data_IF_254325238550
#
_entry.id   IF_254325238550
#
_cell.length_a   1.000
_cell.length_b   1.000
_cell.length_c   1.000
_cell.angle_alpha   90.00
_cell.angle_beta   90.00
_cell.angle_gamma   90.00
#
_symmetry.space_group_name_H-M   'P 1'
#
loop_
_entity.id
_entity.type
_entity.pdbx_description
1 polymer ?
#
# COMPACT_ATOMS: atom_id res chain seq x y z
N UNK A 1 -31.13 29.62 -38.67
CA UNK A 1 -31.73 29.64 -39.62
C UNK A 1 -30.50 28.35 -40.57
N UNK A 2 -31.01 27.01 -40.21
CA UNK A 2 -31.21 26.28 -41.32
C UNK A 2 -31.68 24.68 -40.62
N UNK A 3 -32.41 24.48 -41.45
CA UNK A 3 -32.77 23.05 -40.97
C UNK A 3 -32.61 21.88 -40.97
N UNK A 4 -32.39 20.68 -39.92
CA UNK A 4 -33.29 19.43 -40.39
C UNK A 4 -32.98 18.85 -41.95
N UNK A 5 -32.92 17.68 -41.57
CA UNK A 5 -32.97 16.31 -42.68
C UNK A 5 -33.16 15.35 -42.16
N UNK A 6 -34.08 14.26 -40.87
CA UNK A 6 -34.07 12.79 -40.72
C UNK A 6 -34.48 11.89 -41.85
N UNK A 7 -34.05 11.01 -42.09
CA UNK A 7 -34.68 9.89 -43.36
C UNK A 7 -33.96 8.67 -42.19
N UNK A 8 -35.17 7.65 -42.41
CA UNK A 8 -35.23 6.25 -41.56
C UNK A 8 -35.33 5.79 -42.83
N UNK A 9 -34.31 3.99 -42.34
CA UNK A 9 -34.66 2.93 -43.85
C UNK A 9 -34.73 2.19 -42.86
N UNK A 10 -36.19 1.39 -42.70
CA UNK A 10 -36.38 0.11 -42.19
C UNK A 10 -36.22 -0.60 -43.84
N UNK A 11 -35.92 -2.46 -43.30
CA UNK A 11 -36.45 -3.07 -44.03
C UNK A 11 -35.47 -4.55 -44.20
N UNK A 12 -35.52 -5.38 -43.94
CA UNK A 12 -36.40 -6.96 -43.78
C UNK A 12 -35.88 -8.17 -43.34
N UNK A 13 -36.52 -8.76 -43.42
CA UNK A 13 -35.86 -10.40 -42.10
C UNK A 13 -35.89 -11.24 -44.04
N UNK A 14 -34.89 -12.33 -44.30
CA UNK A 14 -35.30 -13.62 -44.58
C UNK A 14 -34.75 -14.67 -44.07
N UNK A 15 -35.31 -15.70 -44.04
CA UNK A 15 -35.16 -16.96 -42.78
C UNK A 15 -34.98 -18.02 -44.63
N UNK A 16 -33.95 -18.52 -44.35
CA UNK A 16 -34.17 -20.07 -45.16
C UNK A 16 -33.45 -21.12 -44.29
N UNK A 17 -34.48 -21.97 -43.80
CA UNK A 17 -33.91 -23.37 -43.30
C UNK A 17 -34.00 -24.78 -44.07
N UNK A 18 -32.77 -24.98 -44.08
CA UNK A 18 -32.85 -26.47 -45.06
C UNK A 18 -32.10 -27.73 -43.60
N UNK A 19 -33.09 -28.38 -43.87
CA UNK A 19 -32.83 -29.94 -43.00
C UNK A 19 -32.15 -30.51 -43.78
N UNK A 20 -31.00 -31.40 -43.91
CA UNK A 20 -31.00 -32.83 -44.12
C UNK A 20 -29.81 -33.59 -43.14
N UNK A 21 -31.13 -34.61 -43.17
CA UNK A 21 -30.90 -35.95 -42.02
C UNK A 21 -29.91 -37.17 -42.80
N UNK A 22 -28.62 -36.99 -41.73
CA UNK A 22 -28.14 -38.37 -42.31
C UNK A 22 -27.55 -38.71 -40.97
N UNK A 23 -27.97 -40.41 -40.62
CA UNK A 23 -27.60 -40.97 -39.73
C UNK A 23 -26.42 -42.20 -40.31
N UNK A 24 -25.66 -42.25 -39.30
CA UNK A 24 -24.41 -42.83 -38.89
C UNK A 24 -24.31 -43.33 -37.88
N UNK A 25 -23.94 -43.60 -36.74
CA UNK A 25 -24.28 -44.52 -35.56
C UNK A 25 -22.18 -45.09 -35.51
N UNK A 26 -21.80 -44.35 -34.65
CA UNK A 26 -20.53 -44.18 -34.11
C UNK A 26 -20.43 -43.42 -32.49
N UNK A 27 -20.79 -44.58 -31.53
CA UNK A 27 -20.53 -44.62 -30.35
C UNK A 27 -18.98 -43.87 -29.85
N UNK A 28 -18.93 -42.46 -29.23
CA UNK A 28 -18.01 -41.71 -28.62
C UNK A 28 -18.09 -40.77 -27.70
N UNK A 29 -17.72 -41.37 -26.48
CA UNK A 29 -18.12 -40.66 -25.24
C UNK A 29 -17.51 -39.29 -25.58
N UNK A 30 -18.42 -38.16 -25.44
CA UNK A 30 -17.96 -36.81 -25.41
C UNK A 30 -17.42 -36.73 -23.67
N UNK A 31 -16.48 -36.72 -23.66
CA UNK A 31 -15.51 -35.66 -22.02
C UNK A 31 -15.64 -34.29 -22.07
N UNK A 32 -16.11 -33.87 -21.38
CA UNK A 32 -16.39 -32.41 -21.19
C UNK A 32 -14.78 -32.17 -20.21
N UNK A 33 -14.07 -31.67 -20.98
CA UNK A 33 -12.99 -31.16 -20.32
C UNK A 33 -13.28 -29.76 -19.52
N UNK A 34 -13.12 -30.37 -17.97
CA UNK A 34 -12.80 -29.73 -17.38
C UNK A 34 -11.87 -29.89 -16.30
N UNK A 35 -10.19 -28.71 -16.78
CA UNK A 35 -9.23 -29.51 -16.52
C UNK A 35 -8.92 -29.05 -15.21
N UNK A 36 -9.59 -30.28 -14.38
CA UNK A 36 -9.09 -30.03 -12.83
C UNK A 36 -7.88 -30.58 -13.15
N UNK A 37 -6.66 -29.63 -12.72
CA UNK A 37 -5.17 -29.98 -13.02
C UNK A 37 -4.84 -30.94 -11.65
N UNK A 38 -4.64 -32.16 -11.67
CA UNK A 38 -4.06 -32.69 -10.15
C UNK A 38 -2.93 -33.47 -11.47
N UNK A 39 -1.90 -32.74 -11.53
CA UNK A 39 -0.63 -33.36 -12.02
C UNK A 39 -0.56 -34.89 -11.97
N UNK A 40 -0.19 -35.57 -12.41
CA UNK A 40 0.11 -37.33 -12.20
C UNK A 40 0.74 -37.72 -10.94
N UNK A 41 1.52 -36.99 -10.59
CA UNK A 41 2.58 -36.77 -9.49
C UNK A 41 2.54 -36.52 -8.24
N UNK A 42 1.21 -36.18 -8.21
CA UNK A 42 0.77 -35.30 -6.78
C UNK A 42 0.94 -34.03 -6.41
N UNK A 43 2.02 -33.34 -7.77
CA UNK A 43 2.02 -31.91 -7.56
C UNK A 43 0.59 -30.94 -7.26
N UNK A 44 0.73 -30.00 -6.51
CA UNK A 44 -0.16 -29.29 -6.22
C UNK A 44 0.05 -28.01 -7.02
N UNK A 45 -0.45 -27.16 -7.60
CA UNK A 45 -0.34 -25.62 -8.43
C UNK A 45 -1.30 -24.71 -7.04
N UNK A 46 -1.06 -23.78 -6.52
CA UNK A 46 -1.26 -22.64 -6.09
C UNK A 46 -1.67 -21.35 -6.69
N UNK A 47 -1.75 -20.60 -6.91
CA UNK A 47 -2.75 -19.44 -7.29
C UNK A 47 -2.00 -17.85 -6.32
N UNK A 48 -1.18 -17.40 -6.58
CA UNK A 48 -0.52 -16.43 -5.90
C UNK A 48 -1.35 -14.87 -6.78
N UNK A 49 -2.33 -14.20 -6.14
CA UNK A 49 -2.76 -13.21 -7.10
C UNK A 49 -2.32 -12.00 -5.89
N UNK A 50 -1.18 -10.94 -6.70
CA UNK A 50 -1.21 -10.04 -5.98
C UNK A 50 -1.28 -8.28 -7.41
N UNK A 51 -0.95 -7.21 -7.11
CA UNK A 51 -0.43 -6.27 -8.04
C UNK A 51 0.70 -6.04 -8.53
N UNK A 52 1.76 -6.66 -7.81
CA UNK A 52 3.31 -6.53 -8.31
C UNK A 52 4.20 -7.25 -9.45
N UNK A 53 4.72 -6.37 -10.13
CA UNK A 53 5.27 -6.74 -11.28
C UNK A 53 6.06 -7.93 -10.30
N UNK A 54 6.28 -9.28 -11.63
CA UNK A 54 7.00 -10.47 -11.49
C UNK A 54 8.41 -9.91 -11.27
N UNK A 55 9.12 -9.81 -12.17
CA UNK A 55 10.16 -9.73 -12.33
C UNK A 55 11.04 -8.67 -11.70
N UNK A 56 10.21 -7.43 -11.80
CA UNK A 56 11.13 -6.00 -11.01
C UNK A 56 11.13 -5.94 -9.80
N UNK A 57 10.19 -6.82 -9.13
CA UNK A 57 10.32 -7.14 -7.66
C UNK A 57 10.60 -8.45 -7.09
N UNK A 58 11.61 -9.25 -7.83
CA UNK A 58 12.28 -10.33 -7.84
C UNK A 58 11.14 -11.21 -7.40
N UNK A 59 9.88 -11.57 -7.77
CA UNK A 59 8.60 -12.74 -7.63
C UNK A 59 9.13 -13.95 -8.17
N UNK A 60 9.95 -14.18 -9.35
CA UNK A 60 10.37 -15.34 -9.92
C UNK A 60 11.52 -15.88 -8.77
N UNK A 61 12.55 -15.19 -8.29
CA UNK A 61 13.47 -15.41 -7.41
C UNK A 61 12.94 -16.02 -5.89
N UNK A 62 12.13 -15.33 -5.47
CA UNK A 62 10.93 -16.26 -4.58
C UNK A 62 10.22 -17.27 -4.68
N UNK A 63 9.92 -17.23 -5.56
CA UNK A 63 8.83 -18.53 -6.17
C UNK A 63 9.73 -19.74 -6.44
N UNK A 64 11.18 -19.12 -7.30
CA UNK A 64 11.88 -20.72 -7.59
C UNK A 64 12.67 -21.15 -6.81
N UNK A 65 12.81 -20.22 -5.19
CA UNK A 65 13.52 -20.67 -4.11
C UNK A 65 12.62 -21.50 -3.68
N UNK A 66 11.32 -21.02 -3.57
CA UNK A 66 9.87 -21.70 -2.62
C UNK A 66 9.78 -23.22 -3.65
N UNK A 67 9.50 -23.20 -4.68
CA UNK A 67 9.74 -24.84 -5.24
C UNK A 67 10.84 -25.62 -5.20
N UNK A 68 11.84 -24.79 -4.95
CA UNK A 68 13.13 -25.72 -4.79
C UNK A 68 12.51 -26.88 -3.57
N UNK A 69 12.31 -25.87 -2.35
CA UNK A 69 12.76 -26.43 -0.77
C UNK A 69 10.73 -27.52 -1.03
N UNK A 70 10.23 -26.53 -1.90
CA UNK A 70 9.03 -27.55 -1.81
C UNK A 70 8.13 -27.91 -3.27
N UNK A 71 9.43 -28.98 -3.32
CA UNK A 71 8.54 -29.59 -5.25
C UNK A 71 7.55 -30.10 -5.54
N UNK A 72 6.49 -30.45 -4.52
CA UNK A 72 5.30 -31.35 -4.85
C UNK A 72 4.56 -29.66 -5.07
N UNK A 73 4.80 -28.73 -4.46
CA UNK A 73 3.56 -27.55 -4.97
C UNK A 73 4.28 -26.47 -5.64
N UNK A 74 3.63 -25.72 -6.70
CA UNK A 74 3.83 -25.08 -7.63
C UNK A 74 3.49 -24.02 -7.48
N UNK A 75 3.50 -22.31 -7.72
CA UNK A 75 2.78 -20.80 -7.89
C UNK A 75 2.61 -20.84 -9.24
N UNK A 76 1.80 -20.35 -9.44
CA UNK A 76 1.00 -20.05 -10.64
C UNK A 76 0.92 -18.30 -10.22
N UNK A 77 1.99 -17.52 -10.89
CA UNK A 77 2.03 -15.99 -10.41
C UNK A 77 1.01 -15.02 -10.85
N UNK A 78 -0.40 -14.30 -10.55
CA UNK A 78 -1.65 -14.02 -11.04
C UNK A 78 -1.36 -12.71 -10.78
N UNK A 79 -0.56 -11.43 -12.17
CA UNK A 79 -0.44 -9.69 -11.84
C UNK A 79 -0.92 -9.47 -12.86
N UNK A 80 -1.49 -8.22 -13.20
CA UNK A 80 -1.75 -7.16 -13.77
C UNK A 80 0.08 -6.57 -14.34
N UNK A 81 0.77 -6.86 -13.52
CA UNK A 81 1.96 -5.83 -13.91
C UNK A 81 2.13 -4.68 -13.41
N UNK A 82 1.10 -3.81 -12.98
CA UNK A 82 0.76 -2.42 -13.01
C UNK A 82 1.40 -1.14 -11.80
N UNK A 83 1.57 -2.21 -10.88
CA UNK A 83 2.00 -1.85 -9.79
C UNK A 83 0.63 -0.78 -8.87
N UNK A 84 -0.52 -1.63 -9.21
CA UNK A 84 -2.14 -0.86 -8.61
C UNK A 84 -2.47 -1.76 -7.74
N UNK A 85 -2.20 -1.65 -6.30
CA UNK A 85 -3.21 -2.67 -5.74
C UNK A 85 -4.59 -1.76 -6.05
N UNK A 86 -5.50 -0.39 -6.20
CA UNK A 86 -6.46 -0.21 -6.37
C UNK A 86 -7.35 -1.13 -7.87
N UNK A 87 -6.48 -1.26 -8.56
CA UNK A 87 -7.04 -2.24 -9.76
C UNK A 87 -7.15 -3.89 -9.52
N UNK A 88 -6.01 -3.97 -8.65
CA UNK A 88 -5.64 -5.55 -8.48
C UNK A 88 -6.80 -5.72 -7.89
N UNK A 89 -7.59 -5.03 -6.54
CA UNK A 89 -8.73 -5.13 -6.07
C UNK A 89 -9.96 -4.95 -6.68
N UNK A 90 -10.15 -4.48 -7.87
CA UNK A 90 -11.19 -4.71 -8.58
C UNK A 90 -11.19 -5.98 -8.95
N UNK A 91 -10.01 -6.29 -9.89
CA UNK A 91 -10.09 -7.61 -10.54
C UNK A 91 -10.19 -9.00 -9.70
N UNK A 92 -9.59 -9.21 -8.56
CA UNK A 92 -9.38 -9.50 -7.47
C UNK A 92 -11.21 -9.92 -6.99
N UNK A 93 -11.78 -8.83 -6.43
CA UNK A 93 -13.59 -9.03 -6.32
C UNK A 93 -14.24 -9.46 -7.14
N UNK A 94 -13.64 -9.45 -8.21
CA UNK A 94 -14.60 -9.96 -9.60
C UNK A 94 -14.17 -11.29 -9.95
N UNK A 95 -13.01 -11.85 -9.52
CA UNK A 95 -12.30 -12.96 -9.63
C UNK A 95 -13.43 -13.84 -8.68
N UNK A 96 -13.34 -13.50 -7.58
CA UNK A 96 -13.85 -14.38 -6.72
C UNK A 96 -15.58 -14.07 -6.55
N UNK A 97 -16.11 -13.11 -7.28
CA UNK A 97 -17.68 -13.20 -7.66
C UNK A 97 -18.02 -14.47 -8.40
N UNK A 98 -16.83 -14.44 -10.06
CA UNK A 98 -17.14 -15.16 -10.76
C UNK A 98 -16.80 -16.63 -10.75
N UNK A 99 -16.21 -16.79 -9.45
CA UNK A 99 -15.99 -18.32 -8.97
C UNK A 99 -14.47 -18.71 -9.20
N UNK A 100 -13.72 -18.16 -10.25
CA UNK A 100 -12.41 -18.31 -10.28
C UNK A 100 -11.53 -18.91 -9.32
N UNK A 101 -10.98 -20.05 -9.67
CA UNK A 101 -9.66 -20.31 -8.26
C UNK A 101 -9.11 -19.72 -7.39
N UNK A 102 -8.75 -18.95 -6.40
CA UNK A 102 -8.08 -18.61 -5.51
C UNK A 102 -7.41 -19.16 -4.76
N UNK A 103 -6.44 -18.71 -4.35
CA UNK A 103 -5.50 -19.68 -3.24
C UNK A 103 -4.93 -18.50 -2.08
N UNK A 104 -4.24 -17.69 -2.60
CA UNK A 104 -2.95 -16.78 -1.98
C UNK A 104 -3.94 -15.60 -2.50
N UNK A 105 -4.20 -14.94 -1.39
CA UNK A 105 -4.72 -13.35 -2.23
C UNK A 105 -3.92 -12.20 -1.18
N UNK A 106 -3.24 -11.16 -1.81
CA UNK A 106 -2.32 -10.01 -1.55
C UNK A 106 -2.85 -8.88 -0.78
N UNK A 107 -2.81 -7.82 0.15
CA UNK A 107 -3.33 -7.08 0.76
C UNK A 107 -2.70 -6.25 1.09
N UNK A 108 -2.52 -5.01 0.53
CA UNK A 108 -1.40 -4.02 1.01
C UNK A 108 -1.55 -3.07 2.28
N UNK A 109 -2.09 -3.17 2.97
CA UNK A 109 -2.66 -2.86 4.22
C UNK A 109 -3.88 -3.35 4.62
N UNK A 110 -4.27 -3.34 6.26
CA UNK A 110 -5.46 -3.98 6.85
C UNK A 110 -6.64 -3.98 6.98
N UNK A 111 -6.55 -2.28 6.03
CA UNK A 111 -7.72 -1.57 5.87
C UNK A 111 -8.72 -2.48 4.42
N UNK A 112 -8.02 -3.25 3.73
CA UNK A 112 -8.38 -4.16 2.18
C UNK A 112 -8.52 -5.32 2.91
N UNK A 113 -7.47 -5.54 3.63
CA UNK A 113 -7.95 -7.30 4.26
C UNK A 113 -9.34 -7.32 5.01
N UNK A 114 -9.28 -6.58 6.10
CA UNK A 114 -10.61 -6.22 6.96
C UNK A 114 -11.90 -6.12 6.24
N UNK A 115 -12.28 -5.26 4.82
CA UNK A 115 -13.16 -5.61 3.73
C UNK A 115 -13.26 -6.56 3.43
N UNK A 116 -12.19 -8.00 2.89
CA UNK A 116 -12.63 -9.26 2.22
C UNK A 116 -12.54 -10.10 3.26
N UNK A 117 -12.69 -9.49 4.91
CA UNK A 117 -12.40 -10.59 5.48
C UNK A 117 -14.28 -10.44 6.02
N UNK A 118 -14.66 -9.32 5.97
CA UNK A 118 -16.27 -9.05 6.80
C UNK A 118 -16.96 -9.80 4.92
N UNK A 119 -16.47 -9.69 3.79
CA UNK A 119 -17.30 -10.32 2.82
C UNK A 119 -16.81 -12.03 2.74
N UNK A 120 -16.30 -12.31 3.72
CA UNK A 120 -15.89 -13.93 4.02
C UNK A 120 -15.39 -14.43 3.21
N UNK A 121 -14.38 -14.05 2.30
CA UNK A 121 -12.96 -13.97 1.07
C UNK A 121 -11.73 -14.72 1.95
N UNK A 122 -11.96 -14.51 3.07
CA UNK A 122 -10.31 -14.92 3.87
C UNK A 122 -10.72 -16.16 4.85
N UNK A 123 -9.95 -17.19 5.15
CA UNK A 123 -9.87 -18.33 5.49
C UNK A 123 -9.07 -17.54 7.21
N UNK A 124 -9.30 -18.05 8.23
CA UNK A 124 -8.72 -17.75 9.53
C UNK A 124 -7.65 -18.80 9.67
N UNK A 125 -6.33 -18.61 9.85
CA UNK A 125 -5.09 -19.52 10.16
C UNK A 125 -4.52 -19.46 11.71
N UNK A 126 -5.12 -19.36 12.46
CA UNK A 126 -5.05 -19.41 13.87
C UNK A 126 -4.91 -21.19 13.98
N UNK A 127 -5.64 -21.96 13.36
CA UNK A 127 -5.26 -23.27 13.30
C UNK A 127 -3.72 -23.84 13.40
N UNK A 128 -3.43 -23.20 12.59
CA UNK A 128 -2.17 -23.41 11.47
C UNK A 128 -1.08 -22.70 12.66
N UNK A 129 -1.36 -21.96 12.76
CA UNK A 129 0.05 -21.19 14.32
C UNK A 129 -0.04 -21.78 15.01
N UNK A 130 -1.49 -22.00 15.84
CA UNK A 130 -1.30 -22.97 17.08
C UNK A 130 -0.59 -24.73 16.77
N UNK A 131 -0.38 -25.15 15.60
CA UNK A 131 -0.47 -26.53 15.51
C UNK A 131 1.77 -26.00 15.31
N UNK A 132 1.93 -25.25 14.83
CA UNK A 132 3.17 -24.96 15.14
C UNK A 132 4.07 -24.18 16.06
N UNK A 133 2.76 -23.89 16.99
CA UNK A 133 3.14 -23.10 18.08
C UNK A 133 3.81 -21.98 18.25
N UNK A 134 3.34 -21.19 17.21
CA UNK A 134 3.82 -19.48 16.72
C UNK A 134 2.88 -18.71 16.95
N UNK A 135 3.27 -17.72 17.72
CA UNK A 135 2.84 -16.49 18.33
C UNK A 135 2.80 -15.27 17.73
N UNK A 136 2.00 -14.74 16.81
CA UNK A 136 1.90 -14.00 16.08
C UNK A 136 2.85 -12.53 16.34
N UNK A 137 2.41 -12.23 17.70
CA UNK A 137 2.98 -11.16 18.17
C UNK A 137 4.50 -11.28 18.38
N UNK A 138 4.89 -12.35 18.91
CA UNK A 138 6.27 -12.66 19.47
C UNK A 138 7.64 -12.80 17.75
N UNK A 139 6.36 -12.91 16.77
CA UNK A 139 7.29 -13.54 15.50
C UNK A 139 7.52 -11.85 14.44
N UNK A 140 6.30 -11.17 14.45
CA UNK A 140 6.16 -10.10 13.30
C UNK A 140 6.02 -8.74 14.19
N UNK A 141 6.30 -7.98 13.34
CA UNK A 141 5.96 -6.48 13.71
C UNK A 141 4.57 -6.06 13.17
N UNK A 142 4.25 -6.27 12.39
CA UNK A 142 2.53 -5.80 11.95
C UNK A 142 1.83 -6.66 12.31
N UNK A 143 0.44 -6.62 13.42
CA UNK A 143 -0.47 -7.55 13.67
C UNK A 143 -1.64 -7.21 13.00
N UNK A 144 -1.80 -8.53 12.34
CA UNK A 144 -3.06 -8.89 11.34
C UNK A 144 -4.41 -9.50 11.91
N UNK A 145 -4.20 -9.74 13.00
CA UNK A 145 -5.86 -10.13 13.64
C UNK A 145 -6.78 -9.06 13.80
N UNK A 146 -7.73 -9.45 13.37
CA UNK A 146 -9.04 -9.06 13.47
C UNK A 146 -10.10 -9.53 14.21
N UNK A 147 -10.86 -8.99 15.78
CA UNK A 147 -11.36 -9.57 16.17
C UNK A 147 -10.64 -10.66 17.22
N UNK A 148 -9.58 -10.63 17.20
CA UNK A 148 -9.02 -11.89 17.99
C UNK A 148 -8.38 -13.05 16.85
N UNK A 149 -8.52 -12.92 15.75
CA UNK A 149 -8.37 -14.08 14.93
C UNK A 149 -7.64 -13.52 13.96
N UNK A 150 -6.91 -14.20 13.20
CA UNK A 150 -5.65 -13.61 12.51
C UNK A 150 -6.18 -14.53 11.04
N UNK A 151 -6.03 -13.56 9.77
CA UNK A 151 -6.58 -14.17 8.62
C UNK A 151 -5.33 -13.87 7.47
N UNK A 152 -4.61 -13.69 7.68
CA UNK A 152 -3.30 -13.14 7.24
C UNK A 152 -1.93 -13.33 7.69
N UNK A 153 -0.71 -13.55 6.86
CA UNK A 153 0.73 -13.12 7.46
C UNK A 153 1.18 -11.78 7.03
N UNK A 154 1.69 -11.23 7.58
CA UNK A 154 2.07 -9.71 7.18
C UNK A 154 3.88 -10.32 6.81
N UNK A 155 4.02 -9.94 5.22
CA UNK A 155 5.48 -10.24 4.38
C UNK A 155 6.39 -8.98 4.64
N UNK A 156 5.55 -8.05 3.83
CA UNK A 156 6.72 -6.19 3.61
C UNK A 156 6.11 -5.78 5.75
N UNK A 157 6.93 -5.47 5.91
CA UNK A 157 6.61 -3.97 6.78
C UNK A 157 7.39 -2.82 6.30
N UNK A 158 6.44 -1.84 6.49
CA UNK A 158 6.90 -0.77 5.91
C UNK A 158 6.58 0.68 6.67
N UNK A 159 7.92 1.04 7.38
CA UNK A 159 7.80 2.29 8.46
C UNK A 159 7.60 3.42 7.26
N UNK A 160 7.52 4.57 8.20
CA UNK A 160 7.00 5.76 7.41
C UNK A 160 8.18 6.54 8.20
N UNK A 161 9.48 7.29 6.86
CA UNK A 161 10.54 7.78 7.37
C UNK A 161 10.22 8.99 6.29
N UNK A 162 11.31 10.08 6.42
CA UNK A 162 11.29 11.39 5.52
C UNK A 162 12.59 11.22 4.68
N UNK A 163 12.79 10.63 3.65
CA UNK A 163 13.46 10.97 2.70
C UNK A 163 14.02 12.26 1.98
N UNK A 164 15.09 12.85 2.05
CA UNK A 164 16.12 13.56 2.25
C UNK A 164 16.95 14.11 0.95
N UNK A 165 16.77 15.18 -0.27
CA UNK A 165 18.18 15.55 -1.35
C UNK A 165 18.86 15.82 -0.11
N UNK A 166 20.50 14.91 -0.29
CA UNK A 166 21.09 15.97 0.37
C UNK A 166 21.90 16.84 -0.27
N UNK A 167 22.13 17.10 -1.35
CA UNK A 167 22.41 18.31 -1.89
C UNK A 167 21.44 19.49 -1.87
N UNK A 168 20.03 19.68 -1.83
CA UNK A 168 19.33 20.69 -1.57
C UNK A 168 19.07 20.62 0.55
N UNK A 169 19.87 19.60 0.95
CA UNK A 169 19.97 19.88 2.00
C UNK A 169 21.34 20.92 2.62
N UNK A 170 22.17 20.43 2.19
CA UNK A 170 23.57 20.89 1.91
C UNK A 170 23.73 22.36 1.59
N UNK A 171 23.25 22.58 0.41
CA UNK A 171 22.71 23.99 -0.46
C UNK A 171 21.88 25.02 0.63
N UNK A 172 21.25 24.48 1.52
CA UNK A 172 20.50 25.03 2.63
C UNK A 172 21.04 25.29 3.85
N UNK A 173 22.30 24.94 3.77
CA UNK A 173 23.11 25.15 5.36
C UNK A 173 22.81 23.93 6.45
N UNK A 174 21.64 23.01 6.23
CA UNK A 174 21.11 22.45 7.38
C UNK A 174 22.02 21.10 7.37
N UNK A 175 22.02 20.86 8.99
CA UNK A 175 22.48 19.38 9.56
C UNK A 175 21.00 17.88 8.94
N UNK A 176 21.49 16.88 8.67
CA UNK A 176 20.44 15.90 9.30
C UNK A 176 20.05 15.92 10.06
N UNK A 177 18.82 15.82 10.50
CA UNK A 177 18.22 15.83 11.80
C UNK A 177 17.74 14.41 11.93
N UNK A 178 18.32 14.01 13.88
CA UNK A 178 18.32 12.84 14.08
C UNK A 178 16.97 12.60 15.01
N UNK A 179 16.58 13.86 15.48
CA UNK A 179 15.41 14.52 16.33
C UNK A 179 14.84 16.02 16.32
N UNK A 180 13.62 15.37 15.27
CA UNK A 180 12.67 16.73 15.26
C UNK A 180 10.88 16.35 15.35
N UNK A 181 10.83 17.59 15.22
CA UNK A 181 9.08 17.80 15.41
C UNK A 181 8.83 18.58 13.78
N UNK A 182 7.29 18.07 13.61
CA UNK A 182 6.70 18.66 12.24
C UNK A 182 6.92 19.76 12.20
N UNK A 183 6.73 20.91 13.25
CA UNK A 183 7.15 22.25 12.93
C UNK A 183 8.44 22.61 12.65
N UNK A 184 9.52 21.58 13.08
CA UNK A 184 10.80 21.93 12.76
C UNK A 184 11.13 21.30 10.70
N UNK A 185 10.37 20.24 10.26
CA UNK A 185 9.82 19.89 9.60
C UNK A 185 9.72 20.79 8.45
N UNK A 186 8.42 21.49 8.85
CA UNK A 186 8.16 22.58 8.01
C UNK A 186 9.21 23.97 7.77
N UNK A 187 9.88 23.80 8.72
CA UNK A 187 11.15 24.88 8.91
C UNK A 187 11.74 24.43 7.67
N UNK A 188 12.76 22.86 7.80
CA UNK A 188 13.05 22.26 7.19
C UNK A 188 13.22 22.52 5.71
N UNK A 189 11.70 22.53 5.28
CA UNK A 189 11.09 22.46 3.94
C UNK A 189 11.43 24.13 3.42
N UNK A 190 10.96 24.92 4.56
CA UNK A 190 10.91 26.34 4.32
C UNK A 190 12.25 26.53 3.33
N UNK A 191 13.40 26.58 4.52
CA UNK A 191 14.84 26.59 3.92
C UNK A 191 14.75 26.51 2.82
N UNK A 192 14.64 24.54 2.50
CA UNK A 192 14.98 24.11 1.18
C UNK A 192 14.53 24.06 0.10
N UNK A 193 13.07 25.32 -0.03
CA UNK A 193 12.48 25.78 -0.89
C UNK A 193 13.31 26.59 -1.92
N UNK A 194 13.22 26.65 -3.16
CA UNK A 194 14.22 27.47 -4.54
C UNK A 194 13.29 28.06 -5.30
N UNK A 195 12.94 29.43 -5.86
CA UNK A 195 12.56 29.43 -6.83
C UNK A 195 13.66 30.05 -7.85
N UNK A 196 14.09 29.83 -8.90
CA UNK A 196 14.62 29.79 -10.03
C UNK A 196 13.63 29.71 -11.27
N UNK A 197 14.33 31.29 -12.15
CA UNK A 197 13.53 31.43 -13.79
C UNK A 197 12.19 31.29 -13.37
N UNK A 198 11.19 31.63 -12.69
CA UNK A 198 9.97 31.38 -12.27
C UNK A 198 9.31 29.79 -12.08
N UNK A 199 10.60 28.87 -11.90
CA UNK A 199 10.04 27.69 -11.21
C UNK A 199 10.44 27.64 -9.53
N UNK A 200 9.04 26.73 -9.23
CA UNK A 200 9.84 26.44 -7.76
C UNK A 200 10.01 24.89 -7.65
N UNK A 201 11.27 24.45 -6.76
CA UNK A 201 11.58 23.69 -6.48
C UNK A 201 10.87 24.05 -5.08
N UNK A 202 9.98 23.05 -4.56
CA UNK A 202 9.12 22.94 -3.04
C UNK A 202 9.99 22.32 -2.00
N UNK A 203 9.74 23.11 -0.63
CA UNK A 203 10.72 22.17 -0.06
C UNK A 203 9.79 20.61 0.62
N UNK A 204 8.67 20.40 0.42
CA UNK A 204 8.24 19.13 0.49
C UNK A 204 6.96 19.03 -0.39
N UNK A 205 6.62 17.76 -0.21
CA UNK A 205 5.24 17.21 -1.01
C UNK A 205 4.78 16.78 -0.28
N UNK A 206 3.11 16.64 -0.29
CA UNK A 206 2.19 15.47 -0.01
C UNK A 206 1.24 15.21 -1.04
N UNK A 207 1.20 13.64 -0.89
CA UNK A 207 0.79 12.95 -2.04
C UNK A 207 -1.14 12.62 -1.37
N UNK A 208 -1.70 12.77 -2.71
CA UNK A 208 -3.26 12.67 -2.57
C UNK A 208 -3.50 11.39 -1.86
N UNK A 209 -3.08 10.64 -1.64
CA UNK A 209 -3.79 9.54 -0.63
C UNK A 209 -4.57 10.57 1.13
N UNK A 210 -5.87 9.31 1.22
CA UNK A 210 -6.61 10.05 2.09
C UNK A 210 -5.62 10.32 3.55
N UNK A 211 -4.80 9.60 3.94
CA UNK A 211 -4.24 9.27 4.87
C UNK A 211 -2.70 10.61 5.18
N UNK A 212 -2.29 10.80 3.83
CA UNK A 212 -1.55 11.96 4.10
C UNK A 212 -2.55 13.51 4.28
N UNK A 213 -4.01 13.38 4.46
CA UNK A 213 -4.56 14.54 4.72
C UNK A 213 -4.67 14.80 6.02
N UNK A 214 -4.27 13.38 7.18
CA UNK A 214 -4.39 13.53 8.31
C UNK A 214 -3.55 13.16 9.16
N UNK A 215 -2.17 13.32 8.59
CA UNK A 215 -0.79 12.57 8.92
C UNK A 215 -0.08 12.25 10.10
N UNK A 216 -0.22 13.36 10.60
CA UNK A 216 0.56 13.70 12.11
C UNK A 216 -0.68 12.43 12.92
N UNK A 217 -1.89 12.44 12.81
CA UNK A 217 -2.61 11.11 13.48
C UNK A 217 -2.30 10.22 12.67
N UNK A 218 -2.42 9.57 11.33
CA UNK A 218 -1.80 8.40 10.56
C UNK A 218 -1.05 7.82 11.15
N UNK A 219 0.41 8.59 11.22
CA UNK A 219 1.57 8.12 11.16
C UNK A 219 2.53 8.12 12.36
N UNK A 220 1.66 9.11 13.69
CA UNK A 220 2.67 9.01 14.89
C UNK A 220 1.76 8.65 15.71
N UNK A 221 0.30 8.18 15.78
CA UNK A 221 -0.65 7.31 16.93
C UNK A 221 -1.01 5.99 16.59
N UNK A 222 -0.20 5.30 17.80
CA UNK A 222 -0.54 3.49 17.65
C UNK A 222 -2.10 3.55 17.96
N UNK A 223 -2.58 4.46 18.69
CA UNK A 223 -4.58 4.62 19.54
C UNK A 223 -4.89 5.61 19.11
N UNK A 224 -5.87 5.84 18.48
CA UNK A 224 -6.44 6.66 17.61
C UNK A 224 -6.02 6.93 16.10
N UNK A 225 -5.41 6.30 15.64
CA UNK A 225 -4.48 6.45 14.17
C UNK A 225 -5.64 6.81 13.34
N UNK A 226 -6.52 5.88 13.31
CA UNK A 226 -7.62 6.19 12.23
C UNK A 226 -8.90 7.32 12.35
N UNK A 227 -9.53 6.90 11.21
CA UNK A 227 -11.09 7.98 11.53
C UNK A 227 -12.16 7.84 12.54
N UNK A 228 -11.84 6.48 13.65
CA UNK A 228 -12.24 6.39 14.02
C UNK A 228 -11.65 5.77 15.34
N UNK A 229 -12.56 5.47 16.82
CA UNK A 229 -11.92 4.76 17.85
C UNK A 229 -11.78 3.63 17.46
N UNK A 230 -10.65 2.87 18.62
CA UNK A 230 -9.89 1.59 18.08
C UNK A 230 -11.11 0.67 18.23
N UNK A 231 -12.18 1.38 19.07
CA UNK A 231 -13.03 -0.16 19.39
C UNK A 231 -14.17 0.47 17.96
N UNK A 232 -14.46 1.03 17.19
CA UNK A 232 -14.99 1.55 16.19
C UNK A 232 -16.55 2.20 16.14
N UNK A 233 -16.34 2.72 17.38
CA UNK A 233 -18.01 3.22 17.86
C UNK A 233 -18.31 4.81 18.05
N UNK A 234 -17.06 5.59 17.99
CA UNK A 234 -16.98 6.72 17.49
C UNK A 234 -16.30 7.12 16.23
N UNK A 235 -16.48 8.71 16.16
CA UNK A 235 -15.52 9.39 15.04
C UNK A 235 -14.15 9.97 15.65
N UNK A 236 -13.63 9.85 15.07
CA UNK A 236 -11.83 10.72 15.32
C UNK A 236 -11.20 11.53 14.75
N UNK A 237 -12.31 12.31 13.83
CA UNK A 237 -11.76 13.25 12.62
C UNK A 237 -11.78 14.53 13.49
N UNK A 238 -11.91 14.75 14.56
CA UNK A 238 -11.77 16.49 15.19
C UNK A 238 -10.98 16.12 16.57
N UNK A 239 -9.72 16.29 16.30
CA UNK A 239 -8.59 15.49 17.11
C UNK A 239 -7.68 16.66 16.85
N UNK A 240 -6.40 16.99 18.11
CA UNK A 240 -5.38 17.53 18.04
C UNK A 240 -4.29 17.54 17.07
N UNK A 241 -4.36 15.86 16.36
CA UNK A 241 -3.30 15.42 15.55
C UNK A 241 -4.24 15.98 14.03
N UNK A 242 -5.37 15.72 13.94
CA UNK A 242 -5.90 15.41 12.80
C UNK A 242 -5.98 17.45 12.11
N UNK A 243 -5.98 18.33 13.73
CA UNK A 243 -6.06 20.03 13.35
C UNK A 243 -4.64 20.09 12.92
N UNK A 244 -3.50 19.63 13.86
CA UNK A 244 -2.36 19.81 13.57
C UNK A 244 -1.87 19.41 12.12
N UNK A 245 -2.51 18.81 11.57
CA UNK A 245 -1.74 18.12 10.27
C UNK A 245 -2.66 19.08 9.10
N UNK A 246 -3.27 19.63 9.30
CA UNK A 246 -4.27 20.55 8.20
C UNK A 246 -3.60 21.89 8.85
N UNK A 247 -3.53 22.31 9.74
CA UNK A 247 -2.62 23.62 10.10
C UNK A 247 -1.71 23.66 9.01
N UNK A 248 -0.57 22.61 9.29
CA UNK A 248 1.01 22.72 8.56
C UNK A 248 0.44 22.49 7.07
N UNK A 249 -0.70 21.83 6.70
CA UNK A 249 -1.27 21.83 5.01
C UNK A 249 -1.59 23.52 4.54
N UNK A 250 -2.30 23.90 5.39
CA UNK A 250 -2.38 25.46 5.11
C UNK A 250 -1.36 26.28 4.83
N UNK A 251 -0.75 26.40 6.56
CA UNK A 251 0.63 26.84 6.77
C UNK A 251 1.62 26.60 5.55
N UNK A 252 1.97 25.61 5.00
CA UNK A 252 2.68 25.07 3.96
C UNK A 252 2.41 25.79 2.66
N UNK A 253 1.35 25.76 2.26
CA UNK A 253 0.61 26.57 0.91
C UNK A 253 0.52 27.49 1.17
N UNK A 254 0.29 28.33 2.28
CA UNK A 254 0.18 29.55 1.90
C UNK A 254 1.36 30.63 2.15
N UNK A 255 2.33 29.71 2.47
CA UNK A 255 4.05 30.58 2.57
C UNK A 255 4.57 29.85 1.45
N UNK A 256 4.18 29.17 0.21
CA UNK A 256 4.76 28.72 -0.87
C UNK A 256 5.69 27.85 -0.59
N UNK A 257 6.47 26.87 0.34
CA UNK A 257 6.66 25.90 0.67
C UNK A 257 6.59 24.97 0.56
N UNK A 258 5.01 24.04 0.05
CA UNK A 258 4.64 22.75 0.18
C UNK A 258 4.08 22.70 -1.44
N UNK A 259 4.30 21.95 -1.87
CA UNK A 259 3.50 21.72 -2.93
C UNK A 259 2.06 22.10 -3.45
N UNK A 260 1.33 23.07 -4.01
CA UNK A 260 -0.08 23.34 -3.82
C UNK A 260 -1.20 22.09 -4.02
N UNK A 261 -2.10 22.24 -3.28
CA UNK A 261 -3.11 20.60 -2.78
C UNK A 261 -3.73 20.87 -4.68
N UNK A 262 -4.21 21.60 -4.99
CA UNK A 262 -4.71 21.92 -6.23
C UNK A 262 -3.98 21.51 -7.45
N UNK A 263 -2.45 21.53 -7.70
CA UNK A 263 -1.59 21.22 -8.51
C UNK A 263 -1.51 19.55 -8.81
N UNK A 264 -1.82 19.11 -6.98
CA UNK A 264 -1.42 17.75 -6.73
C UNK A 264 -2.88 16.81 -7.75
N UNK A 265 -3.91 17.44 -7.25
CA UNK A 265 -4.96 16.81 -8.05
C UNK A 265 -5.19 17.48 -9.16
N UNK A 266 -5.33 18.43 -10.05
CA UNK A 266 -5.76 18.63 -11.12
C UNK A 266 -4.90 18.22 -12.01
N UNK A 267 -3.67 17.89 -12.04
CA UNK A 267 -2.13 17.35 -12.36
C UNK A 267 -1.78 15.81 -11.94
N UNK A 268 -2.56 15.66 -11.27
CA UNK A 268 -2.42 14.46 -10.89
C UNK A 268 -1.27 13.62 -10.66
N UNK A 269 -0.40 14.14 -9.70
CA UNK A 269 0.76 14.55 -9.19
C UNK A 269 1.63 13.54 -8.69
N UNK A 270 2.75 12.34 -8.68
CA UNK A 270 2.79 11.57 -8.13
C UNK A 270 4.55 11.81 -7.43
N UNK A 271 4.58 11.19 -6.32
CA UNK A 271 5.58 11.42 -5.23
C UNK A 271 6.86 10.66 -6.02
N UNK A 272 6.61 9.79 -6.62
CA UNK A 272 7.83 9.58 -7.56
C UNK A 272 8.51 10.35 -8.24
N UNK A 273 7.73 10.78 -9.50
CA UNK A 273 8.23 11.97 -9.76
C UNK A 273 8.70 13.32 -9.65
N UNK A 274 7.72 13.87 -8.45
CA UNK A 274 8.07 15.18 -7.78
C UNK A 274 9.34 15.02 -6.52
N UNK A 275 9.97 13.68 -6.47
CA UNK A 275 11.24 13.62 -5.73
C UNK A 275 12.25 13.24 -6.41
N UNK A 276 11.87 12.24 -7.14
CA UNK A 276 13.38 11.87 -8.13
C UNK A 276 13.63 13.07 -9.28
N UNK A 277 12.89 13.63 -9.68
CA UNK A 277 12.85 14.98 -10.76
C UNK A 277 13.41 15.91 -9.71
N UNK A 278 13.49 15.71 -8.56
CA UNK A 278 14.19 17.31 -7.54
C UNK A 278 12.80 18.22 -8.27
N UNK A 279 11.58 17.98 -7.99
CA UNK A 279 10.33 18.86 -7.66
C UNK A 279 10.25 19.29 -6.40
N UNK A 280 10.70 18.50 -5.52
CA UNK A 280 10.72 18.63 -4.07
C UNK A 280 11.87 18.19 -3.16
N UNK A 281 12.46 18.65 -1.79
CA UNK A 281 13.15 18.51 -1.59
C UNK A 281 13.24 17.57 -0.83
N UNK A 282 12.51 17.11 0.21
CA UNK A 282 12.31 16.11 0.81
C UNK A 282 10.76 15.70 0.89
N UNK A 283 10.46 13.80 1.22
CA UNK A 283 9.13 13.69 1.26
C UNK A 283 9.21 12.64 2.63
N UNK A 284 8.05 12.74 2.91
CA UNK A 284 7.56 11.70 3.89
C UNK A 284 6.96 10.51 3.60
N UNK A 285 7.19 9.43 3.50
CA UNK A 285 6.85 8.43 2.68
C UNK A 285 7.20 7.04 3.69
N UNK A 286 6.27 6.00 3.23
CA UNK A 286 6.78 4.39 3.04
C UNK A 286 8.38 3.93 3.13
N UNK A 287 8.94 3.35 3.75
CA UNK A 287 10.09 2.21 3.46
C UNK A 287 9.88 1.50 2.36
N UNK A 288 9.34 1.71 1.59
CA UNK A 288 9.01 0.40 0.55
C UNK A 288 9.86 1.20 -0.79
N UNK A 289 10.11 2.73 -0.15
CA UNK A 289 10.40 3.77 -1.54
C UNK A 289 12.11 3.51 -1.61
N UNK A 290 12.77 2.83 -0.29
CA UNK A 290 13.95 3.20 -0.25
C UNK A 290 15.02 2.34 -1.51
N UNK A 291 14.27 1.45 -1.80
CA UNK A 291 15.11 0.67 -3.19
C UNK A 291 15.14 1.46 -4.40
N UNK A 292 14.25 2.28 -4.81
CA UNK A 292 14.25 3.10 -5.96
C UNK A 292 15.05 4.57 -5.44
N UNK A 293 15.38 4.72 -4.49
CA UNK A 293 16.37 5.72 -4.64
C UNK A 293 17.87 5.56 -4.92
N UNK A 294 18.60 4.01 -4.77
CA UNK A 294 19.60 3.89 -5.78
C UNK A 294 19.27 3.41 -7.28
N UNK A 295 18.50 3.71 -7.57
CA UNK A 295 18.25 4.24 -9.30
C UNK A 295 17.19 2.57 -9.44
N UNK A 296 16.40 2.84 -10.67
CA UNK A 296 16.02 1.95 -10.84
C UNK A 296 16.08 2.28 -12.63
N UNK A 297 15.72 0.68 -13.41
CA UNK A 297 16.01 1.32 -14.77
C UNK A 297 15.65 1.80 -16.05
N UNK A 298 13.98 2.98 -15.32
CA UNK A 298 13.41 3.89 -15.18
C UNK A 298 13.39 4.92 -14.99
N UNK A 299 13.94 4.82 -14.00
CA UNK A 299 14.27 6.08 -12.80
C UNK A 299 15.77 6.06 -12.40
N UNK A 300 16.89 6.94 -13.21
CA UNK A 300 18.24 6.81 -12.73
C UNK A 300 18.05 7.83 -11.03
N UNK A 301 19.28 7.34 -10.50
CA UNK A 301 19.54 8.14 -9.11
C UNK A 301 20.20 8.95 -9.34
N UNK A 302 20.48 10.43 -9.36
CA UNK A 302 20.78 11.21 -9.80
C UNK A 302 21.48 12.49 -8.44
N UNK A 303 21.06 11.76 -7.70
CA UNK A 303 21.25 12.76 -5.89
C UNK A 303 21.82 11.64 -5.04
N UNK A 304 22.27 11.59 -4.26
CA UNK A 304 22.29 10.75 -2.66
C UNK A 304 20.82 11.43 -1.59
N UNK A 305 20.10 10.31 -1.40
CA UNK A 305 19.20 10.30 -0.36
C UNK A 305 19.95 10.06 0.71
N UNK A 306 19.72 10.93 2.02
CA UNK A 306 19.62 10.98 3.51
C UNK A 306 18.39 10.77 4.48
N UNK A 307 18.41 10.08 4.72
CA UNK A 307 16.98 9.50 5.89
C UNK A 307 16.90 9.96 6.67
N UNK A 308 15.96 10.66 7.62
CA UNK A 308 15.50 11.41 8.93
C UNK A 308 14.07 10.08 9.54
N UNK A 309 14.70 10.18 10.67
CA UNK A 309 13.30 9.54 11.36
C UNK A 309 12.32 10.33 11.25
N UNK A 310 10.91 9.80 11.30
CA UNK A 310 9.13 10.84 11.13
C UNK A 310 9.39 11.97 11.99
N UNK A 311 9.01 12.95 11.88
CA UNK A 311 8.79 14.01 12.95
C UNK A 311 7.74 13.94 13.98
N UNK A 312 8.26 13.98 15.19
CA UNK A 312 6.94 13.58 16.28
C UNK A 312 6.20 15.34 16.72
N UNK A 313 4.98 14.73 17.14
CA UNK A 313 4.16 15.32 17.50
C UNK A 313 4.91 16.70 18.20
N UNK A 314 5.38 16.39 19.48
CA UNK A 314 5.77 16.98 20.90
C UNK A 314 7.29 16.88 20.82
N UNK A 315 7.87 17.60 21.39
CA UNK A 315 9.69 17.85 21.50
C UNK A 315 9.73 16.27 22.51
N UNK A 316 9.13 16.02 23.47
CA UNK A 316 8.97 14.77 24.26
C UNK A 316 8.55 13.69 24.00
N UNK A 317 7.96 13.70 22.84
CA UNK A 317 7.39 12.13 22.32
C UNK A 317 8.86 11.47 21.95
N UNK A 318 8.72 10.13 21.99
CA UNK A 318 9.79 9.09 21.56
C UNK A 318 9.47 9.31 19.81
N UNK A 319 10.64 9.00 19.16
CA UNK A 319 10.93 9.00 18.06
C UNK A 319 9.84 7.51 17.35
N UNK A 320 9.00 8.12 16.83
CA UNK A 320 7.80 6.83 16.30
C UNK A 320 7.12 6.70 15.12
N UNK A 321 6.63 5.88 14.29
CA UNK A 321 5.87 5.58 13.38
C UNK A 321 5.24 4.58 13.38
N UNK A 322 4.28 4.63 12.84
CA UNK A 322 3.43 3.35 12.38
C UNK A 322 3.24 2.81 11.56
N UNK A 323 3.53 1.65 11.71
CA UNK A 323 3.82 0.26 10.61
C UNK A 323 2.63 -0.08 9.98
N UNK A 324 3.33 -0.27 8.98
CA UNK A 324 2.25 -1.14 8.30
C UNK A 324 2.47 -2.28 6.76
N UNK A 325 2.16 -3.30 6.73
CA UNK A 325 2.19 -3.99 5.36
C UNK A 325 2.12 -4.38 4.87
N UNK A 326 2.47 -5.56 4.25
CA UNK A 326 1.51 -6.05 2.98
C UNK A 326 1.35 -7.52 3.72
N UNK A 327 -0.35 -8.08 3.46
CA UNK A 327 -0.75 -9.33 4.18
C UNK A 327 -0.72 -10.07 3.40
N UNK A 328 -0.64 -11.33 3.55
CA UNK A 328 -0.38 -12.67 2.01
C UNK A 328 -1.92 -13.44 3.74
N UNK A 329 -2.94 -13.78 2.24
CA UNK A 329 -4.34 -14.29 3.50
C UNK A 329 -4.64 -15.51 1.87
N UNK A 330 -5.24 -16.65 2.56
CA UNK A 330 -5.61 -17.78 1.91
C UNK A 330 -7.01 -17.47 1.79
N UNK A 331 -7.61 -17.69 0.52
CA UNK A 331 -9.05 -17.67 -0.15
C UNK A 331 -9.74 -18.71 0.63
N UNK A 332 -11.07 -18.20 1.41
CA UNK A 332 -11.99 -18.97 1.86
C UNK A 332 -12.14 -20.19 1.14
N UNK A 333 -12.51 -20.22 0.32
CA UNK A 333 -12.95 -21.49 -0.91
C UNK A 333 -11.59 -21.99 -1.35
N UNK A 334 -10.48 -21.90 -1.27
CA UNK A 334 -9.66 -22.28 -1.43
C UNK A 334 -9.71 -23.94 -1.34
N UNK A 335 -9.18 -24.65 -2.62
CA UNK A 335 -9.37 -26.61 -2.29
C UNK A 335 -7.44 -26.45 -1.70
N UNK A 336 -6.41 -25.72 -1.61
CA UNK A 336 -5.60 -26.25 -1.17
C UNK A 336 -4.93 -24.99 -0.18
N UNK A 337 -5.55 -24.98 0.89
CA UNK A 337 -5.42 -24.30 1.75
C UNK A 337 -3.94 -24.55 2.64
N UNK A 338 -3.77 -26.12 2.79
CA UNK A 338 -2.12 -25.94 3.38
C UNK A 338 -1.10 -25.89 2.71
N UNK A 339 -1.08 -26.32 1.08
CA UNK A 339 -0.31 -25.33 0.29
C UNK A 339 0.01 -24.26 0.68
N UNK A 340 -1.20 -23.51 0.14
CA UNK A 340 -1.16 -22.07 0.48
C UNK A 340 -0.56 -21.17 1.57
N UNK A 341 -0.81 -22.02 2.70
CA UNK A 341 -0.25 -21.91 4.07
C UNK A 341 1.09 -22.03 4.32
N UNK A 342 1.58 -23.04 3.35
CA UNK A 342 3.08 -23.43 3.22
C UNK A 342 3.33 -22.57 2.66
N UNK A 343 3.38 -21.91 1.82
CA UNK A 343 3.79 -20.88 0.98
C UNK A 343 3.63 -19.22 1.71
N UNK A 344 2.82 -19.13 2.14
CA UNK A 344 2.67 -17.78 2.81
C UNK A 344 3.23 -17.87 3.85
N UNK A 345 3.88 -18.86 4.71
CA UNK A 345 4.39 -19.10 6.09
C UNK A 345 6.08 -18.55 5.62
N UNK A 346 6.38 -19.59 4.47
CA UNK A 346 7.53 -19.48 4.18
C UNK A 346 8.22 -18.38 3.16
N UNK A 347 6.98 -17.76 2.39
CA UNK A 347 7.37 -16.38 1.84
C UNK A 347 7.18 -15.43 3.32
N UNK A 348 6.78 -15.61 3.93
CA UNK A 348 6.59 -13.99 4.79
C UNK A 348 8.06 -14.42 5.90
N UNK A 349 8.32 -15.21 6.03
CA UNK A 349 9.89 -15.73 6.90
C UNK A 349 11.08 -15.53 6.33
N UNK A 350 11.19 -16.52 5.05
CA UNK A 350 12.54 -16.38 4.54
C UNK A 350 12.04 -15.83 3.26
N UNK A 351 11.00 -15.94 2.40
CA UNK A 351 11.03 -15.30 0.87
C UNK A 351 10.91 -14.15 0.61
N UNK A 352 10.59 -12.90 1.53
CA UNK A 352 10.58 -11.77 1.42
C UNK A 352 12.05 -11.32 1.43
N UNK A 353 13.03 -12.12 2.48
CA UNK A 353 14.29 -11.76 2.67
C UNK A 353 15.18 -12.24 1.45
N UNK A 354 14.96 -13.41 0.69
CA UNK A 354 15.91 -14.21 -0.29
C UNK A 354 15.13 -13.11 -1.64
N UNK A 355 13.60 -12.34 -1.68
CA UNK A 355 13.25 -11.18 -2.55
C UNK A 355 14.59 -9.87 -2.52
N UNK A 356 15.03 -9.98 -1.39
CA UNK A 356 15.56 -8.35 -1.37
C UNK A 356 15.34 -7.09 -1.73
N UNK A 357 14.18 -6.71 -1.76
CA UNK A 357 13.20 -5.83 -2.19
C UNK A 357 12.84 -5.08 -0.80
N UNK A 358 12.45 -5.47 -0.13
CA UNK A 358 11.46 -4.71 0.75
C UNK A 358 12.19 -5.19 2.20
N UNK A 359 11.72 -4.99 3.57
CA UNK A 359 11.79 -4.95 5.15
C UNK A 359 10.61 -6.19 5.38
N UNK A 360 10.98 -7.22 6.00
CA UNK A 360 10.59 -7.91 6.45
C UNK A 360 9.58 -7.61 7.65
N UNK A 361 8.62 -8.29 7.90
CA UNK A 361 7.61 -7.45 9.11
C UNK A 361 8.07 -9.11 9.87
N UNK A 362 8.83 -9.89 9.64
CA UNK A 362 9.54 -10.84 10.39
C UNK A 362 10.62 -10.58 11.63
N UNK A 363 10.64 -10.71 12.40
CA UNK A 363 11.64 -10.24 13.58
C UNK A 363 12.97 -11.16 13.71
N UNK A 364 12.96 -12.16 13.46
CA UNK A 364 13.72 -12.91 13.38
C UNK A 364 14.65 -12.53 12.62
N UNK A 365 15.15 -11.74 11.20
CA UNK A 365 15.85 -10.98 10.57
C UNK A 365 16.98 -10.15 11.24
N UNK A 366 18.04 -10.06 10.36
CA UNK A 366 19.03 -9.35 10.34
C UNK A 366 18.76 -8.26 9.43
N UNK A 367 18.77 -6.93 10.39
CA UNK A 367 18.44 -6.09 9.54
C UNK A 367 19.58 -5.38 8.87
N UNK A 368 20.59 -5.58 9.08
CA UNK A 368 22.04 -4.82 8.32
C UNK A 368 21.75 -5.71 7.05
N UNK A 369 22.05 -7.20 7.42
CA UNK A 369 22.10 -7.70 6.07
C UNK A 369 20.82 -7.72 5.06
N UNK A 370 19.72 -7.48 5.73
CA UNK A 370 18.56 -7.13 4.67
C UNK A 370 18.69 -5.53 4.24
N UNK A 371 19.28 -4.64 5.28
CA UNK A 371 20.02 -3.28 4.68
C UNK A 371 20.85 -3.59 3.19
N UNK A 372 21.39 -4.24 3.47
CA UNK A 372 22.56 -4.46 2.56
C UNK A 372 22.37 -4.95 1.11
N UNK A 373 21.37 -6.47 1.31
CA UNK A 373 21.00 -6.84 0.17
C UNK A 373 20.28 -6.03 -0.43
N UNK A 374 19.40 -4.94 -0.12
CA UNK A 374 18.57 -3.89 -0.35
C UNK A 374 19.32 -3.32 -1.49
N UNK A 375 20.38 -2.36 -1.16
CA UNK A 375 21.12 -1.41 -1.36
C UNK A 375 21.93 -1.86 -2.87
N UNK A 376 22.05 -3.39 -3.05
CA UNK A 376 23.18 -3.73 -3.17
C UNK A 376 22.37 -4.60 -4.77
N UNK A 377 20.88 -4.77 -4.39
CA UNK A 377 20.06 -4.47 -5.30
C UNK A 377 19.64 -3.59 -6.36
N UNK A 378 20.57 -2.58 -5.72
CA UNK A 378 20.34 -1.33 -6.74
C UNK A 378 20.73 -0.94 -7.97
N UNK A 379 20.82 0.11 -9.22
CA UNK A 379 21.97 0.22 -10.24
C UNK A 379 22.90 1.36 -9.52
N UNK A 380 22.56 2.24 -8.25
CA UNK A 380 23.30 3.22 -7.53
C UNK A 380 23.76 2.61 -6.22
N UNK A 381 24.03 2.37 -5.69
CA UNK A 381 23.89 1.47 -4.49
C UNK A 381 24.29 3.33 -3.72
N UNK A 382 25.29 3.97 -4.09
CA UNK A 382 26.32 4.92 -3.32
C UNK A 382 25.36 6.00 -2.96
N UNK A 383 23.88 6.19 -3.87
CA UNK A 383 23.14 6.76 -3.42
C UNK A 383 21.70 6.67 -2.42
N UNK A 384 22.32 5.91 -2.03
CA UNK A 384 21.26 5.22 -0.71
C UNK A 384 22.41 5.52 0.40
N UNK A 385 22.20 6.51 1.45
CA UNK A 385 23.09 6.92 2.59
C UNK A 385 22.26 5.54 3.55
N UNK A 386 23.39 4.40 3.63
CA UNK A 386 23.26 3.36 4.47
C UNK A 386 23.19 4.10 5.97
N UNK A 387 23.97 4.46 6.75
CA UNK A 387 24.60 4.75 7.60
C UNK A 387 23.05 5.69 8.31
N UNK A 388 22.08 6.92 7.53
CA UNK A 388 20.95 7.35 8.11
C UNK A 388 19.97 6.78 7.91
N UNK A 389 19.78 5.61 7.03
CA UNK A 389 18.87 4.63 7.18
C UNK A 389 18.68 3.62 8.12
N UNK A 390 19.93 3.06 8.73
CA UNK A 390 20.46 2.18 9.77
C UNK A 390 19.92 3.17 11.06
N UNK A 391 20.27 4.19 11.32
CA UNK A 391 19.86 5.42 12.38
C UNK A 391 18.49 5.67 12.41
N UNK A 392 17.57 5.68 11.32
CA UNK A 392 16.08 5.76 11.41
C UNK A 392 15.42 4.30 11.68
N UNK A 393 15.78 2.80 11.48
CA UNK A 393 15.28 1.60 11.65
C UNK A 393 16.05 1.43 13.27
N UNK A 394 16.62 1.60 13.89
CA UNK A 394 16.89 1.24 15.03
C UNK A 394 16.59 2.43 16.13
N UNK A 395 16.38 3.71 15.84
CA UNK A 395 15.80 4.50 16.83
C UNK A 395 14.61 4.97 16.78
N UNK A 396 13.39 4.33 15.23
CA UNK A 396 12.38 4.21 15.82
C UNK A 396 11.76 3.33 16.34
N UNK A 397 10.84 3.63 17.26
CA UNK A 397 9.47 2.98 17.90
C UNK A 397 8.81 2.45 17.07
N UNK A 398 8.64 1.51 16.03
CA UNK A 398 7.39 0.86 15.58
C UNK A 398 6.65 0.53 16.48
N UNK A 399 5.28 1.23 16.26
CA UNK A 399 3.80 0.74 16.41
C UNK A 399 3.36 0.57 15.40
N UNK A 400 2.27 0.13 16.02
CA UNK A 400 0.98 -0.45 14.40
C UNK A 400 -0.33 -0.20 15.11
N UNK A 401 -1.09 1.02 14.33
CA UNK A 401 -2.35 1.29 14.04
C UNK A 401 -3.33 -0.17 14.16
N UNK A 402 -4.12 0.30 15.64
CA UNK A 402 -5.39 -0.52 15.23
C UNK A 402 -6.36 -0.97 13.73
N UNK A 403 -6.87 -2.25 13.84
CA UNK A 403 -7.30 -2.45 12.20
C UNK A 403 -8.60 -1.50 12.10
N UNK A 404 -8.75 -0.67 11.20
CA UNK A 404 -9.71 0.14 10.98
C UNK A 404 -11.06 -1.11 10.72
N UNK A 405 -11.98 -0.07 10.75
CA UNK A 405 -13.43 -0.73 10.45
C UNK A 405 -13.63 -1.25 9.18
N UNK A 406 -14.67 -2.29 8.92
CA UNK A 406 -14.73 -2.58 7.46
C UNK A 406 -15.16 -1.68 6.34
N UNK A 407 -15.96 -0.71 7.06
CA UNK A 407 -16.52 0.45 5.98
C UNK A 407 -15.47 1.79 6.13
N UNK A 408 -14.55 1.50 6.69
CA UNK A 408 -13.23 2.71 6.97
C UNK A 408 -13.00 3.78 5.36
N UNK A 409 -13.07 2.88 4.29
CA UNK A 409 -13.18 3.59 2.96
C UNK A 409 -14.36 4.79 2.41
N UNK A 410 -15.75 4.38 3.14
CA UNK A 410 -16.29 5.59 3.45
C UNK A 410 -16.30 6.96 3.86
N UNK A 411 -15.43 6.51 5.39
CA UNK A 411 -15.32 7.36 6.67
C UNK A 411 -13.83 8.67 5.60
N UNK A 412 -13.38 7.61 4.88
CA UNK A 412 -12.12 8.22 4.31
C UNK A 412 -12.50 9.39 3.01
N UNK A 413 -13.30 9.08 2.59
CA UNK A 413 -14.38 9.73 1.39
C UNK A 413 -14.78 10.40 1.90
N UNK A 414 -15.31 10.66 2.85
CA UNK A 414 -15.86 11.65 4.09
C UNK A 414 -14.87 12.96 4.18
N UNK A 415 -13.86 12.30 4.80
CA UNK A 415 -12.93 13.46 4.81
C UNK A 415 -12.14 13.82 3.99
N UNK A 416 -12.09 13.49 3.08
CA UNK A 416 -11.30 14.02 1.82
C UNK A 416 -11.92 15.16 1.43
N UNK A 417 -13.60 14.90 1.25
CA UNK A 417 -14.65 15.23 0.15
C UNK A 417 -14.29 17.08 1.47
N UNK A 418 -14.22 17.18 3.02
CA UNK A 418 -14.21 18.11 4.03
C UNK A 418 -12.71 18.58 3.68
N UNK A 419 -11.78 18.03 3.43
CA UNK A 419 -10.27 18.21 3.03
C UNK A 419 -10.69 19.11 2.25
N UNK A 420 -11.16 18.60 0.90
CA UNK A 420 -10.96 18.83 -0.53
C UNK A 420 -11.31 20.41 -0.15
N UNK A 421 -12.86 20.60 -0.14
CA UNK A 421 -13.77 22.18 0.65
C UNK A 421 -12.66 22.88 1.30
N UNK A 422 -11.70 22.62 1.82
CA UNK A 422 -11.23 23.53 3.01
C UNK A 422 -10.00 23.91 1.96
N UNK A 423 -8.97 22.97 1.00
CA UNK A 423 -7.77 23.16 0.30
C UNK A 423 -8.03 24.02 -1.11
N UNK A 424 -9.64 23.54 -1.55
CA UNK A 424 -9.67 24.08 -3.03
C UNK A 424 -10.55 25.45 -3.19
N UNK A 425 -11.46 24.97 -1.75
CA UNK A 425 -12.92 26.25 -1.68
C UNK A 425 -12.61 27.06 -0.50
N UNK A 426 -11.81 27.12 -0.06
CA UNK A 426 -11.64 27.78 1.55
C UNK A 426 -12.62 28.04 2.59
N UNK A 427 -13.55 26.71 2.96
CA UNK A 427 -13.47 26.23 4.16
C UNK A 427 -12.49 26.23 4.94
N UNK A 428 -12.69 27.01 6.10
CA UNK A 428 -12.45 27.25 7.40
C UNK A 428 -11.84 25.55 8.25
N UNK A 429 -11.01 25.99 8.69
CA UNK A 429 -10.21 24.56 9.71
C UNK A 429 -11.79 23.95 10.41
N UNK A 430 -12.07 24.68 11.22
CA UNK A 430 -13.45 24.36 12.28
C UNK A 430 -14.05 23.95 12.02
N UNK A 431 -14.58 24.38 10.81
CA UNK A 431 -15.74 23.94 9.91
C UNK A 431 -15.76 22.45 9.27
N UNK A 432 -14.18 21.96 8.58
CA UNK A 432 -13.68 21.39 8.15
C UNK A 432 -14.11 20.11 9.07
N UNK A 433 -13.48 20.03 10.24
CA UNK A 433 -12.96 19.20 11.28
C UNK A 433 -14.66 18.53 11.98
N UNK A 434 -15.36 20.03 12.31
CA UNK A 434 -16.75 19.45 12.47
C UNK A 434 -17.56 19.44 11.69
N UNK A 435 -17.26 19.28 10.80
CA UNK A 435 -18.37 18.18 9.53
C UNK A 435 -17.88 16.92 8.95
N UNK A 436 -16.47 16.82 9.14
CA UNK A 436 -16.34 15.47 8.92
C UNK A 436 -16.37 14.73 10.20
N UNK A 437 -16.23 15.39 11.33
CA UNK A 437 -17.24 14.58 12.59
C UNK A 437 -17.93 14.05 12.62
N UNK A 438 -18.70 14.90 12.35
CA UNK A 438 -20.70 14.45 12.18
C UNK A 438 -21.23 13.15 11.10
N UNK A 439 -20.44 13.72 10.06
CA UNK A 439 -20.38 13.05 9.09
C UNK A 439 -19.90 12.23 8.86
N UNK A 440 -18.61 11.84 9.27
CA UNK A 440 -17.88 10.01 9.99
C UNK A 440 -19.22 9.40 11.46
N UNK A 441 -19.41 10.24 12.26
CA UNK A 441 -20.79 9.55 13.00
C UNK A 441 -21.65 8.96 12.91
N UNK A 442 -22.28 9.75 11.74
CA UNK A 442 -23.32 9.87 10.91
C UNK A 442 -23.42 8.37 10.28
N UNK A 443 -22.28 7.97 9.65
CA UNK A 443 -21.66 6.71 8.85
C UNK A 443 -21.80 5.99 10.00
N UNK A 444 -20.99 5.57 11.44
CA UNK A 444 -20.75 4.34 12.35
C UNK A 444 -21.92 4.20 12.82
N UNK A 445 -22.72 5.16 13.10
CA UNK A 445 -24.73 5.62 13.86
C UNK A 445 -25.32 4.57 12.96
N UNK A 446 -25.06 4.18 11.32
CA UNK A 446 -25.92 3.59 10.32
C UNK A 446 -25.17 2.22 10.62
N UNK A 447 -23.96 1.99 10.99
CA UNK A 447 -23.86 -0.26 10.35
C UNK A 447 -23.97 -0.94 11.38
#
# INVERSE_FOLDING_TARGET
MFKRNWKRFFAAAAILSLIVSGCASGSGESQGAGSNGSAADGTVTIKLHTWYPKKTDNWDVAIAEFEKKHPNIKVEFVSAEDNNSNEYYKKLDLAAASGEALDVVMFSNMNYLSQRMELGMLEPIDGYLEQEGAVLADEYTVDTRIGGKTYGLPGKSVLPLVFINENHLKEAGLELPKDWTWDEYMQYAKAMTKTDAGKTRYGTYFHSWSTQAYFVQSMNQAVGANLTTDDGTKANADTPSVRKSLELRLQGEEEGFVTPYSEVISQKLNYRPQYFNQETSMISMGSFLVPETGGTDQVPATFKTVFAPLPKVNKEDPISGNVSGDVLGIYSKSKHKEEAYTFIRWYTTEGIALQGKYFPSWKKVNMDEVVDNIIAGTKTPEMIDKESLLYVLEHTKQTTAAVAVPFHAELEKVFVEEFDAMMLSGQDLDTTVKNAQQRIQKIIDSK
#
